data_IF_641261868981
#
_entry.id   IF_641261868981
#
_cell.length_a   1.000
_cell.length_b   1.000
_cell.length_c   1.000
_cell.angle_alpha   90.00
_cell.angle_beta   90.00
_cell.angle_gamma   90.00
#
_symmetry.space_group_name_H-M   'P 1'
#
loop_
_entity.id
_entity.type
_entity.pdbx_description
1 polymer ?
#
# COMPACT_ATOMS: atom_id res chain seq x y z
N UNK A 1 22.21 30.47 6.84
CA UNK A 1 22.81 29.15 7.27
C UNK A 1 23.40 29.18 8.88
N UNK A 2 23.12 28.68 10.15
CA UNK A 2 23.56 28.41 11.07
C UNK A 2 24.55 27.19 11.06
N UNK A 3 25.42 27.50 12.09
CA UNK A 3 26.73 26.76 12.31
C UNK A 3 26.60 26.34 13.94
N UNK A 4 26.39 25.03 14.22
CA UNK A 4 26.73 24.63 15.51
C UNK A 4 28.11 23.52 15.69
N UNK A 5 29.27 23.76 15.76
CA UNK A 5 29.99 23.13 15.63
C UNK A 5 30.10 22.39 17.02
N UNK A 6 29.90 22.74 17.90
CA UNK A 6 29.94 22.02 19.35
C UNK A 6 28.39 20.66 19.52
N UNK A 7 27.89 20.80 18.56
CA UNK A 7 27.01 19.99 19.03
C UNK A 7 26.55 19.51 17.74
N UNK A 8 27.02 19.67 16.34
CA UNK A 8 26.91 19.13 15.18
C UNK A 8 28.13 18.18 14.53
N UNK A 9 28.10 16.88 13.99
CA UNK A 9 29.77 16.20 13.95
C UNK A 9 30.09 17.04 12.39
N UNK A 10 29.35 17.40 11.93
CA UNK A 10 29.72 17.88 10.37
C UNK A 10 30.17 19.37 10.23
N UNK A 11 29.60 20.12 11.28
CA UNK A 11 30.37 21.34 11.28
C UNK A 11 31.16 21.50 12.50
N UNK A 12 31.25 20.19 13.51
CA UNK A 12 32.51 20.16 14.18
C UNK A 12 33.98 19.83 13.41
N UNK A 13 33.98 18.55 12.48
CA UNK A 13 35.11 18.65 11.50
C UNK A 13 35.13 20.09 10.56
N UNK A 14 34.22 20.46 10.49
CA UNK A 14 34.74 21.76 9.48
C UNK A 14 35.28 22.57 10.63
N UNK A 15 34.67 23.17 11.87
CA UNK A 15 35.57 24.04 12.56
C UNK A 15 36.96 23.57 12.56
N UNK A 16 37.18 22.44 13.07
CA UNK A 16 38.82 22.41 13.17
C UNK A 16 39.21 22.15 12.07
N UNK A 17 38.68 21.89 10.48
CA UNK A 17 39.61 22.18 9.66
C UNK A 17 40.20 23.60 8.99
N UNK A 18 39.41 24.06 9.55
CA UNK A 18 39.05 25.83 9.19
C UNK A 18 39.62 26.49 10.78
N UNK A 19 40.45 25.54 11.54
CA UNK A 19 40.47 26.67 13.01
C UNK A 19 39.58 27.52 13.56
N UNK A 20 38.20 26.95 13.26
CA UNK A 20 37.27 27.80 13.99
C UNK A 20 36.99 27.72 15.20
N UNK A 21 36.33 28.96 15.94
CA UNK A 21 36.10 28.88 17.62
C UNK A 21 34.92 27.66 17.59
N UNK A 22 35.46 26.73 18.74
CA UNK A 22 33.74 26.02 19.46
C UNK A 22 33.59 26.66 20.79
N UNK A 23 32.66 26.10 20.52
CA UNK A 23 32.05 26.64 21.96
C UNK A 23 31.13 25.64 22.37
N UNK A 24 31.09 24.98 23.80
CA UNK A 24 30.61 24.07 24.22
C UNK A 24 29.02 25.14 24.71
N UNK A 25 27.85 24.45 24.14
CA UNK A 25 26.28 25.14 24.52
C UNK A 25 25.81 24.06 24.89
N UNK A 26 25.72 22.86 25.24
CA UNK A 26 24.72 22.07 25.93
C UNK A 26 25.79 21.03 26.76
N UNK A 27 25.09 20.51 27.67
CA UNK A 27 25.93 19.76 28.98
C UNK A 27 25.13 18.98 29.11
N UNK A 28 25.65 17.49 29.73
CA UNK A 28 25.00 16.67 29.97
C UNK A 28 25.71 15.99 31.63
N UNK A 29 24.66 16.07 32.57
CA UNK A 29 25.92 15.50 33.82
C UNK A 29 26.52 14.09 33.67
N UNK A 30 27.26 13.53 34.46
CA UNK A 30 28.10 12.96 34.34
C UNK A 30 29.23 13.19 33.05
N UNK A 31 29.29 13.65 32.18
CA UNK A 31 30.00 13.69 30.15
C UNK A 31 31.00 15.11 30.45
N UNK A 32 31.73 14.75 30.35
CA UNK A 32 32.93 15.83 29.93
C UNK A 32 32.96 16.34 28.82
N UNK A 33 33.06 17.56 28.04
CA UNK A 33 33.02 17.76 26.64
C UNK A 33 34.67 17.84 26.50
N UNK A 34 34.95 17.36 25.59
CA UNK A 34 36.35 17.77 24.70
C UNK A 34 36.39 18.31 23.43
N UNK A 35 37.50 19.29 23.35
CA UNK A 35 38.09 19.47 21.70
C UNK A 35 38.63 18.68 20.69
N UNK A 36 39.40 17.83 21.69
CA UNK A 36 40.14 16.77 21.16
C UNK A 36 39.72 15.42 20.09
N UNK A 37 38.62 14.96 20.25
CA UNK A 37 37.68 14.13 19.84
C UNK A 37 36.05 14.29 19.99
N UNK A 38 35.35 14.13 18.70
CA UNK A 38 33.83 13.89 18.80
C UNK A 38 33.73 12.92 19.91
N UNK A 39 32.17 12.69 20.44
CA UNK A 39 31.65 12.20 21.24
C UNK A 39 30.16 11.89 20.73
N UNK A 40 29.58 10.86 20.77
CA UNK A 40 28.30 11.24 20.17
C UNK A 40 27.02 11.15 21.32
N UNK A 41 27.13 11.85 22.08
CA UNK A 41 26.44 12.69 23.18
C UNK A 41 26.27 13.54 22.79
N UNK A 42 27.72 14.62 21.83
CA UNK A 42 27.26 16.31 21.67
C UNK A 42 26.07 16.61 21.11
N UNK A 43 25.60 15.60 20.23
CA UNK A 43 24.50 15.57 19.51
C UNK A 43 22.80 15.52 20.49
N UNK A 44 23.21 15.19 21.54
CA UNK A 44 21.98 14.57 22.04
C UNK A 44 21.03 15.90 22.83
N UNK A 45 20.06 16.18 23.38
CA UNK A 45 19.68 17.10 24.61
C UNK A 45 20.06 16.96 25.72
N UNK A 46 20.16 18.06 26.56
CA UNK A 46 20.50 18.44 27.89
C UNK A 46 20.57 19.27 28.09
N UNK A 47 21.18 19.94 29.35
CA UNK A 47 21.28 21.86 29.79
C UNK A 47 21.74 22.52 29.13
N UNK A 48 21.45 23.72 28.97
CA UNK A 48 22.02 24.86 28.26
C UNK A 48 23.33 25.61 28.94
N UNK A 49 24.14 25.77 28.91
CA UNK A 49 25.35 26.46 29.34
C UNK A 49 26.35 27.19 27.99
N UNK A 50 26.71 28.22 28.79
CA UNK A 50 27.38 29.34 27.59
C UNK A 50 25.86 29.84 26.71
N UNK A 51 25.14 30.29 27.30
CA UNK A 51 23.82 30.36 25.99
C UNK A 51 22.97 31.83 26.63
N UNK A 52 23.85 32.72 27.73
CA UNK A 52 23.25 33.83 28.44
C UNK A 52 21.77 33.34 29.54
N UNK A 53 20.68 34.38 29.02
CA UNK A 53 19.98 34.09 29.47
C UNK A 53 19.18 32.49 29.91
N UNK A 54 19.65 31.91 28.59
CA UNK A 54 18.61 30.29 28.41
C UNK A 54 19.55 29.79 29.11
N UNK A 55 20.58 29.45 29.84
CA UNK A 55 21.31 29.07 30.62
C UNK A 55 20.33 28.27 31.93
N UNK A 56 21.06 26.76 32.29
CA UNK A 56 20.29 25.94 32.95
C UNK A 56 19.11 25.66 32.46
N UNK A 57 18.45 25.95 31.16
CA UNK A 57 17.19 25.30 30.69
C UNK A 57 17.78 24.14 30.24
N UNK A 58 16.32 23.10 30.73
CA UNK A 58 16.55 21.74 29.18
C UNK A 58 16.36 22.49 27.56
N UNK A 59 17.13 21.39 26.83
CA UNK A 59 17.33 21.96 25.50
C UNK A 59 15.81 21.76 24.84
N UNK A 60 14.54 21.03 25.81
CA UNK A 60 12.87 21.36 25.27
C UNK A 60 12.52 22.58 25.83
N UNK A 61 13.27 22.84 26.64
CA UNK A 61 12.66 24.75 27.15
C UNK A 61 13.08 25.71 26.34
N UNK A 62 14.07 25.84 26.26
CA UNK A 62 14.98 26.33 25.64
C UNK A 62 14.46 26.69 23.91
N UNK A 63 14.14 25.10 23.24
CA UNK A 63 13.62 25.39 21.87
C UNK A 63 12.59 26.42 22.22
N UNK A 64 11.67 25.79 22.82
CA UNK A 64 10.77 26.94 23.15
C UNK A 64 10.73 28.29 23.16
N UNK A 65 11.62 28.17 24.45
CA UNK A 65 11.63 29.85 25.12
C UNK A 65 12.54 30.73 23.74
N UNK A 66 13.22 30.14 23.39
CA UNK A 66 14.58 30.70 21.41
C UNK A 66 13.15 31.26 20.21
N UNK A 67 12.39 30.10 20.23
CA UNK A 67 11.56 30.05 19.45
C UNK A 67 10.37 31.12 19.50
N UNK A 68 9.93 31.33 20.91
CA UNK A 68 9.11 32.39 21.10
C UNK A 68 9.77 33.91 21.22
N UNK A 69 11.60 34.26 21.92
CA UNK A 69 11.73 35.43 21.79
C UNK A 69 12.43 35.63 20.54
N UNK A 70 12.22 34.74 19.10
CA UNK A 70 12.83 35.11 17.83
C UNK A 70 11.15 35.70 17.53
N UNK A 71 10.24 35.00 17.77
CA UNK A 71 8.78 35.60 16.96
C UNK A 71 8.72 37.14 17.32
N UNK A 72 8.81 36.78 19.13
CA UNK A 72 8.47 38.46 19.34
C UNK A 72 9.41 39.45 18.82
N UNK A 73 10.44 39.24 18.30
CA UNK A 73 11.39 40.25 17.59
C UNK A 73 10.90 40.45 16.31
N UNK A 74 10.39 39.26 15.67
CA UNK A 74 9.97 39.43 14.12
C UNK A 74 10.83 38.81 13.34
N UNK A 75 12.24 37.88 13.50
CA UNK A 75 12.82 37.87 12.91
C UNK A 75 13.25 35.90 13.08
N UNK A 76 12.61 35.36 13.52
CA UNK A 76 12.11 34.33 13.18
C UNK A 76 10.80 33.54 14.07
N UNK A 77 10.02 32.69 13.07
CA UNK A 77 8.91 31.79 13.96
C UNK A 77 9.28 30.48 13.83
N UNK A 78 8.35 29.23 14.71
CA UNK A 78 8.22 28.42 15.17
C UNK A 78 7.58 27.67 13.57
N UNK A 79 8.19 26.63 12.95
CA UNK A 79 7.81 25.90 11.76
C UNK A 79 7.83 24.28 11.64
N UNK A 80 6.51 23.87 11.23
CA UNK A 80 6.38 22.69 11.52
C UNK A 80 6.66 21.90 9.79
N UNK A 81 7.67 21.29 9.61
CA UNK A 81 7.65 20.99 8.43
C UNK A 81 7.68 19.03 8.54
N UNK A 82 6.75 18.66 7.18
CA UNK A 82 6.42 17.36 6.89
C UNK A 82 7.72 16.66 6.90
N UNK A 83 7.99 15.34 6.87
CA UNK A 83 9.10 14.42 6.25
C UNK A 83 8.40 13.80 4.71
N UNK A 84 7.03 13.86 4.81
CA UNK A 84 5.99 13.28 3.96
C UNK A 84 6.47 14.36 2.46
N UNK A 85 6.99 13.93 1.13
CA UNK A 85 6.87 15.00 0.40
C UNK A 85 5.36 15.26 -1.05
N UNK A 86 4.97 15.91 -1.40
CA UNK A 86 4.51 16.22 -1.71
C UNK A 86 4.38 15.51 -3.04
N UNK A 87 2.50 15.19 -3.41
CA UNK A 87 2.05 14.21 -4.24
C UNK A 87 2.13 15.39 -5.22
N UNK A 88 2.70 15.38 -6.40
CA UNK A 88 2.85 15.93 -7.55
C UNK A 88 1.91 15.28 -8.58
N UNK A 89 0.63 15.40 -8.72
CA UNK A 89 -0.43 15.37 -9.47
C UNK A 89 -0.04 15.04 -10.86
N UNK A 90 0.11 16.35 -11.46
CA UNK A 90 0.87 16.22 -12.77
C UNK A 90 1.14 15.12 -13.52
N UNK A 91 1.10 14.25 -15.01
CA UNK A 91 1.35 13.80 -15.87
C UNK A 91 1.40 13.93 -17.51
N UNK A 92 2.56 14.09 -17.85
CA UNK A 92 2.13 14.58 -19.46
C UNK A 92 1.74 13.19 -19.74
N UNK A 93 0.85 12.56 -20.05
CA UNK A 93 0.46 11.50 -20.18
C UNK A 93 -1.48 11.61 -21.27
N UNK A 94 -1.93 10.78 -22.03
CA UNK A 94 -2.51 10.51 -22.67
C UNK A 94 -4.12 10.32 -21.21
N UNK A 95 -3.40 8.73 -21.14
CA UNK A 95 -3.73 8.25 -20.29
C UNK A 95 -4.16 8.40 -18.74
N UNK A 96 -5.50 9.00 -17.91
CA UNK A 96 -5.41 9.85 -16.82
C UNK A 96 -6.63 10.56 -16.94
N UNK A 97 -6.91 11.72 -16.00
CA UNK A 97 -8.07 12.24 -15.88
C UNK A 97 -7.71 13.50 -15.96
N UNK A 98 -8.46 14.15 -16.70
CA UNK A 98 -7.42 15.32 -17.47
C UNK A 98 -7.70 16.50 -16.15
N UNK A 99 -7.13 17.09 -15.91
CA UNK A 99 -6.93 18.24 -14.42
C UNK A 99 -8.11 19.67 -15.49
N UNK A 100 -9.02 19.80 -14.99
CA UNK A 100 -9.96 20.40 -15.31
C UNK A 100 -9.53 22.17 -15.01
N UNK A 101 -8.68 22.30 -15.97
CA UNK A 101 -8.26 23.86 -16.07
C UNK A 101 -8.31 24.68 -17.28
N UNK A 102 -8.37 26.11 -17.23
CA UNK A 102 -8.32 26.50 -18.47
C UNK A 102 -7.24 27.76 -18.08
N UNK A 103 -6.45 27.76 -19.31
CA UNK A 103 -5.44 29.19 -18.95
C UNK A 103 -6.21 30.60 -19.80
N UNK A 104 -6.51 31.47 -19.04
CA UNK A 104 -7.04 32.67 -20.10
C UNK A 104 -5.70 34.12 -19.93
N UNK A 105 -5.46 34.83 -20.80
CA UNK A 105 -4.29 35.64 -20.91
C UNK A 105 -5.05 36.67 -20.21
N UNK A 106 -6.51 36.87 -20.22
CA UNK A 106 -7.09 38.26 -19.49
C UNK A 106 -7.20 38.28 -18.20
N UNK A 107 -7.76 36.70 -18.10
CA UNK A 107 -7.94 36.02 -16.56
C UNK A 107 -7.40 35.12 -15.85
N UNK A 108 -6.09 34.80 -16.15
CA UNK A 108 -5.89 33.60 -15.54
C UNK A 108 -5.84 32.20 -15.42
N UNK A 109 -5.81 31.64 -14.65
CA UNK A 109 -6.13 30.04 -14.33
C UNK A 109 -7.39 29.97 -13.92
N UNK A 110 -8.45 29.52 -14.40
CA UNK A 110 -9.99 29.02 -14.44
C UNK A 110 -10.36 28.02 -14.36
N UNK A 111 -11.17 27.30 -13.32
CA UNK A 111 -11.54 26.18 -13.79
C UNK A 111 -12.55 25.61 -14.40
N UNK A 112 -12.97 24.40 -15.13
CA UNK A 112 -13.81 24.05 -16.02
C UNK A 112 -15.29 24.57 -14.99
N UNK A 113 -16.79 24.83 -15.77
CA UNK A 113 -17.74 25.09 -15.01
C UNK A 113 -18.44 23.44 -15.05
N UNK A 114 -19.34 23.43 -13.64
CA UNK A 114 -19.68 22.00 -13.83
C UNK A 114 -20.20 21.22 -14.58
N UNK A 115 -20.81 22.16 -15.26
CA UNK A 115 -21.88 21.98 -16.39
C UNK A 115 -21.19 21.43 -17.50
N UNK A 116 -19.86 21.89 -17.73
CA UNK A 116 -18.94 21.40 -18.72
C UNK A 116 -18.05 19.81 -18.33
N UNK A 117 -18.87 19.44 -16.97
CA UNK A 117 -17.60 18.34 -16.77
C UNK A 117 -18.41 17.03 -17.13
N UNK A 118 -17.81 15.87 -17.59
CA UNK A 118 -16.38 15.63 -17.25
C UNK A 118 -15.72 16.19 -18.46
N UNK A 119 -14.65 16.49 -18.40
CA UNK A 119 -13.21 16.82 -19.59
C UNK A 119 -13.22 15.89 -19.96
N UNK A 120 -13.61 15.39 -21.58
CA UNK A 120 -13.40 14.56 -22.45
C UNK A 120 -11.55 14.33 -22.93
N UNK A 121 -11.30 13.10 -22.68
CA UNK A 121 -9.92 13.36 -23.80
C UNK A 121 -10.31 13.31 -25.19
N UNK A 122 -9.18 13.69 -26.03
CA UNK A 122 -9.72 14.02 -27.22
C UNK A 122 -9.33 12.65 -28.48
N UNK A 123 -9.64 12.50 -29.27
CA UNK A 123 -9.06 11.37 -29.68
C UNK A 123 -8.50 11.29 -31.24
N UNK A 124 -8.01 12.47 -31.12
CA UNK A 124 -7.14 13.02 -32.61
C UNK A 124 -5.85 13.65 -31.94
N UNK A 125 -5.24 12.70 -31.25
CA UNK A 125 -3.94 12.63 -30.51
C UNK A 125 -2.56 12.11 -31.13
N UNK A 126 -1.79 12.26 -30.92
CA UNK A 126 -0.56 11.94 -31.81
C UNK A 126 0.41 11.47 -30.66
N UNK A 127 0.76 10.45 -31.09
CA UNK A 127 1.94 10.03 -29.74
C UNK A 127 3.30 9.87 -30.63
N UNK A 128 3.68 11.18 -30.65
CA UNK A 128 5.59 11.71 -30.36
C UNK A 128 6.47 11.46 -29.96
N UNK A 129 7.84 11.06 -30.12
CA UNK A 129 8.71 10.84 -29.73
C UNK A 129 9.40 12.45 -29.19
N UNK A 130 8.92 12.80 -27.47
CA UNK A 130 9.96 13.86 -27.09
C UNK A 130 8.97 15.35 -27.27
N UNK A 131 7.26 14.33 -27.55
CA UNK A 131 6.29 15.36 -27.13
C UNK A 131 6.16 16.07 -25.48
N UNK A 132 5.75 17.47 -24.95
CA UNK A 132 5.49 17.45 -23.65
C UNK A 132 4.50 16.78 -23.20
N UNK A 133 3.10 16.78 -23.88
CA UNK A 133 1.75 16.13 -23.66
C UNK A 133 1.41 15.42 -24.72
N UNK A 134 0.95 14.42 -24.87
CA UNK A 134 0.44 13.99 -26.08
C UNK A 134 -1.27 14.59 -26.12
N UNK A 135 -1.54 15.59 -25.42
CA UNK A 135 -3.06 16.02 -25.29
C UNK A 135 -2.85 17.58 -25.89
N UNK A 136 -1.51 18.13 -25.66
CA UNK A 136 -1.30 19.39 -26.47
C UNK A 136 -0.62 19.03 -27.80
N UNK A 137 -1.27 18.05 -28.73
CA UNK A 137 -1.18 17.85 -30.08
C UNK A 137 -2.07 17.69 -30.58
N UNK A 138 -3.40 17.86 -30.04
CA UNK A 138 -4.78 17.82 -30.42
C UNK A 138 -5.47 19.73 -29.97
N UNK A 139 -5.50 19.83 -31.60
CA UNK A 139 -5.66 21.79 -31.05
C UNK A 139 -6.98 21.85 -30.91
N UNK A 140 -8.04 20.80 -31.23
CA UNK A 140 -9.72 20.79 -30.94
C UNK A 140 -10.01 20.45 -29.45
N UNK A 141 -8.71 19.73 -28.82
CA UNK A 141 -8.54 19.73 -27.22
C UNK A 141 -8.20 21.06 -26.31
N UNK A 142 -7.08 21.54 -27.07
CA UNK A 142 -5.94 22.40 -26.26
C UNK A 142 -6.87 23.79 -26.65
N UNK A 143 -7.53 23.91 -27.88
CA UNK A 143 -7.98 25.64 -27.80
C UNK A 143 -9.39 25.29 -27.34
N UNK A 144 -9.77 26.75 -26.51
CA UNK A 144 -11.60 26.65 -25.96
C UNK A 144 -11.47 27.80 -25.66
N UNK A 145 -12.80 28.35 -24.66
CA UNK A 145 -12.92 29.70 -24.27
C UNK A 145 -12.77 29.91 -22.95
N UNK A 146 -12.63 30.75 -22.44
CA UNK A 146 -12.63 31.25 -21.02
C UNK A 146 -13.94 31.54 -20.44
N UNK A 147 -14.08 30.26 -19.64
CA UNK A 147 -15.56 30.42 -19.18
C UNK A 147 -15.77 31.73 -17.62
N UNK A 148 -14.68 32.85 -17.85
CA UNK A 148 -15.44 34.28 -17.11
C UNK A 148 -15.41 35.04 -17.83
N UNK A 149 -14.43 35.33 -19.12
CA UNK A 149 -14.75 36.47 -20.30
C UNK A 149 -15.24 36.25 -21.53
N UNK A 150 -15.44 34.42 -21.91
CA UNK A 150 -15.87 33.97 -23.47
C UNK A 150 -14.40 34.36 -24.31
N UNK A 151 -13.46 34.77 -24.17
CA UNK A 151 -12.12 35.17 -24.90
C UNK A 151 -11.65 33.73 -25.11
N UNK A 152 -10.49 33.80 -25.95
CA UNK A 152 -9.77 32.92 -26.58
C UNK A 152 -9.02 32.34 -25.03
N UNK A 153 -9.02 30.81 -24.83
CA UNK A 153 -8.29 30.08 -23.85
C UNK A 153 -7.62 28.85 -24.09
N UNK A 154 -6.83 28.32 -23.17
CA UNK A 154 -5.93 26.94 -23.53
C UNK A 154 -6.28 25.78 -22.24
N UNK A 155 -6.58 24.69 -22.79
CA UNK A 155 -7.26 23.45 -21.90
C UNK A 155 -5.47 23.28 -21.01
N UNK A 156 -5.72 22.78 -19.31
CA UNK A 156 -4.36 22.13 -19.30
C UNK A 156 -4.18 20.76 -20.12
N UNK A 157 -3.07 20.16 -20.58
CA UNK A 157 -3.27 19.53 -21.14
C UNK A 157 -2.19 18.21 -20.40
N UNK A 158 -1.81 18.29 -19.09
CA UNK A 158 -2.03 17.24 -18.23
C UNK A 158 -3.03 16.83 -17.76
N UNK A 159 -2.41 15.25 -17.53
CA UNK A 159 -3.53 14.71 -16.80
C UNK A 159 -2.96 14.45 -15.68
N UNK A 160 -3.86 13.61 -14.36
CA UNK A 160 -3.86 13.35 -12.95
C UNK A 160 -3.23 11.99 -13.22
N UNK A 161 -2.54 11.94 -12.45
CA UNK A 161 -1.48 10.86 -11.57
C UNK A 161 -2.95 9.73 -11.30
N UNK A 162 -2.59 8.58 -12.30
CA UNK A 162 -3.32 7.23 -12.56
C UNK A 162 -3.96 6.61 -10.40
N UNK A 163 -3.22 7.08 -9.74
CA UNK A 163 -3.51 6.96 -8.74
C UNK A 163 -4.86 7.72 -7.81
N UNK A 164 -5.20 8.85 -8.77
CA UNK A 164 -6.25 9.58 -8.82
C UNK A 164 -7.62 8.46 -8.60
N UNK A 165 -7.72 7.96 -9.58
CA UNK A 165 -8.64 6.61 -9.38
C UNK A 165 -8.79 5.76 -9.06
N UNK A 166 -7.75 5.16 -9.15
CA UNK A 166 -7.45 3.96 -7.99
C UNK A 166 -7.99 4.23 -6.00
N UNK A 167 -7.77 5.62 -5.88
CA UNK A 167 -7.71 5.66 -4.54
C UNK A 167 -8.89 5.74 -4.29
N UNK A 168 -10.18 5.59 -4.98
CA UNK A 168 -11.38 5.73 -4.54
C UNK A 168 -12.28 4.90 -5.27
N UNK A 169 -11.96 3.86 -5.80
CA UNK A 169 -12.20 2.94 -6.82
C UNK A 169 -13.48 2.26 -5.82
N UNK A 170 -13.04 1.46 -4.91
CA UNK A 170 -13.88 0.66 -4.19
C UNK A 170 -15.17 1.39 -3.66
N UNK A 171 -15.39 3.14 -3.59
CA UNK A 171 -16.62 4.34 -3.56
C UNK A 171 -17.22 4.28 -4.68
N UNK A 172 -16.69 4.12 -5.53
CA UNK A 172 -17.14 3.92 -7.41
C UNK A 172 -17.86 2.81 -7.45
N UNK A 173 -17.17 1.97 -6.94
CA UNK A 173 -17.99 0.00 -7.07
C UNK A 173 -19.35 -0.06 -6.38
N UNK A 174 -19.24 0.85 -5.06
CA UNK A 174 -20.94 0.85 -4.44
C UNK A 174 -21.81 1.40 -4.94
N UNK A 175 -21.88 1.94 -6.01
CA UNK A 175 -22.92 2.84 -7.20
C UNK A 175 -22.47 3.05 -8.62
N UNK A 176 -21.64 2.15 -9.45
CA UNK A 176 -20.96 2.37 -10.47
C UNK A 176 -22.36 2.44 -11.46
N UNK A 177 -23.31 2.55 -11.45
CA UNK A 177 -24.51 3.11 -12.53
C UNK A 177 -24.96 4.23 -12.94
N UNK A 178 -24.73 4.61 -10.86
CA UNK A 178 -24.77 6.37 -11.01
C UNK A 178 -24.41 7.39 -12.17
N UNK A 179 -25.26 8.29 -12.80
CA UNK A 179 -24.60 9.18 -13.99
C UNK A 179 -24.19 10.61 -13.37
N UNK A 180 -25.12 10.79 -12.60
CA UNK A 180 -25.60 12.29 -11.59
C UNK A 180 -24.46 12.78 -10.47
N UNK A 181 -23.91 11.27 -9.69
CA UNK A 181 -22.90 11.78 -8.76
C UNK A 181 -22.16 10.57 -8.52
N UNK A 182 -21.10 10.55 -8.41
CA UNK A 182 -19.65 9.67 -8.34
C UNK A 182 -20.34 8.23 -7.51
N UNK A 183 -21.14 8.73 -6.59
CA UNK A 183 -21.79 7.09 -5.70
C UNK A 183 -23.32 7.93 -4.51
N UNK A 184 -24.01 7.20 -4.54
CA UNK A 184 -24.94 7.52 -3.59
C UNK A 184 -24.38 7.77 -2.07
N UNK A 185 -24.39 8.85 -1.12
CA UNK A 185 -24.00 8.28 0.47
C UNK A 185 -24.49 7.76 0.71
N UNK A 186 -26.15 7.15 0.81
CA UNK A 186 -26.32 5.96 1.88
C UNK A 186 -26.00 4.93 1.57
N UNK A 187 -25.56 4.21 -0.17
CA UNK A 187 -25.22 3.66 -0.48
C UNK A 187 -23.99 3.16 -0.29
N UNK A 188 -22.72 4.15 -0.15
CA UNK A 188 -21.47 4.56 -0.11
C UNK A 188 -21.48 3.77 1.50
N UNK A 189 -22.21 4.71 2.97
CA UNK A 189 -22.06 3.99 3.64
C UNK A 189 -22.34 3.10 3.96
N UNK A 190 -23.58 2.34 3.50
CA UNK A 190 -24.00 1.05 3.99
C UNK A 190 -22.92 0.01 3.60
N UNK A 191 -21.78 0.03 2.75
CA UNK A 191 -21.21 -0.84 2.16
C UNK A 191 -19.77 -0.60 3.04
N UNK A 192 -19.40 0.61 3.25
CA UNK A 192 -18.24 1.33 3.96
C UNK A 192 -18.27 0.73 5.54
N UNK A 193 -16.64 1.02 5.95
CA UNK A 193 -15.60 0.31 5.38
C UNK A 193 -15.52 -0.97 4.48
N UNK A 194 -14.67 -0.93 3.87
CA UNK A 194 -14.44 -2.34 3.12
C UNK A 194 -13.73 -3.07 4.13
N UNK A 195 -14.17 -4.70 4.46
CA UNK A 195 -14.28 -5.39 5.37
C UNK A 195 -13.09 -5.84 5.32
N UNK A 196 -12.48 -6.73 4.37
CA UNK A 196 -11.04 -7.09 4.33
C UNK A 196 -10.17 -6.55 3.30
N UNK A 197 -9.06 -5.90 2.86
CA UNK A 197 -8.24 -5.37 1.99
C UNK A 197 -7.02 -6.07 1.33
N UNK A 198 -6.80 -6.72 0.20
CA UNK A 198 -5.48 -7.50 0.32
C UNK A 198 -4.56 -6.86 -1.00
N UNK A 199 -3.26 -6.93 -0.97
CA UNK A 199 -2.58 -6.41 -1.90
C UNK A 199 -1.45 -6.69 -1.58
N UNK A 200 0.00 -6.04 -2.02
CA UNK A 200 1.40 -6.04 -2.18
C UNK A 200 1.53 -4.77 -1.16
N UNK A 201 2.52 -5.73 -0.63
CA UNK A 201 3.24 -4.36 0.88
C UNK A 201 3.72 -3.22 -0.02
N UNK A 202 4.17 -2.99 -0.92
CA UNK A 202 4.61 -2.02 -1.91
C UNK A 202 3.40 -0.82 -1.59
N UNK A 203 2.01 -1.11 -2.06
CA UNK A 203 1.41 -0.55 -1.62
C UNK A 203 1.17 0.52 -0.47
N UNK A 204 1.86 0.25 0.41
CA UNK A 204 1.73 0.85 1.84
C UNK A 204 2.05 2.00 2.07
N UNK A 205 3.40 2.86 1.06
CA UNK A 205 3.41 3.96 0.46
C UNK A 205 2.97 4.84 -0.65
N UNK A 206 2.14 3.64 -1.22
CA UNK A 206 1.14 4.52 -2.72
C UNK A 206 0.01 4.85 -2.53
N UNK A 207 -0.82 3.08 -3.27
CA UNK A 207 -1.72 3.28 -3.38
C UNK A 207 -2.64 3.12 -2.23
N UNK A 208 -2.10 2.40 -1.15
CA UNK A 208 -2.84 2.52 0.58
C UNK A 208 -2.79 4.09 1.20
N UNK A 209 -1.43 4.36 0.75
CA UNK A 209 -1.59 6.00 1.33
C UNK A 209 -2.78 6.99 0.52
N UNK A 210 -2.68 7.26 -0.48
CA UNK A 210 -3.44 7.76 -1.41
C UNK A 210 -5.45 7.72 -0.95
N UNK A 211 -5.36 6.22 -1.01
CA UNK A 211 -6.53 5.98 -0.52
C UNK A 211 -7.10 6.61 0.69
N UNK A 212 -6.57 6.35 1.82
CA UNK A 212 -6.63 7.12 2.76
C UNK A 212 -6.85 8.55 3.30
N UNK A 213 -5.58 9.42 2.10
CA UNK A 213 -6.00 10.47 2.41
C UNK A 213 -7.15 10.62 1.40
N UNK A 214 -7.89 10.05 0.39
CA UNK A 214 -9.15 10.52 -0.43
C UNK A 214 -10.01 10.19 0.39
N UNK A 215 -10.16 9.51 1.22
CA UNK A 215 -11.41 8.88 1.85
C UNK A 215 -11.23 10.22 3.28
N UNK A 216 -10.45 10.60 3.55
CA UNK A 216 -10.47 11.57 4.49
C UNK A 216 -10.78 12.77 3.76
N UNK A 217 -10.65 13.23 2.57
CA UNK A 217 -11.28 14.11 2.05
C UNK A 217 -12.86 14.34 2.07
N UNK A 218 -12.52 13.33 1.15
CA UNK A 218 -14.55 13.09 1.03
C UNK A 218 -15.17 12.96 2.12
N UNK A 219 -14.77 12.39 3.20
CA UNK A 219 -15.57 12.90 4.62
C UNK A 219 -15.50 13.85 4.85
N UNK A 220 -14.24 14.83 4.75
CA UNK A 220 -14.16 16.25 5.66
C UNK A 220 -15.42 17.32 4.72
N UNK A 221 -15.39 16.84 3.24
CA UNK A 221 -16.64 17.07 2.39
C UNK A 221 -17.87 16.84 2.32
N UNK A 222 -18.10 15.61 3.44
CA UNK A 222 -19.48 15.22 4.40
C UNK A 222 -19.99 14.35 3.32
N UNK A 223 -19.40 13.75 2.42
CA UNK A 223 -19.80 12.73 1.30
C UNK A 223 -20.39 11.46 1.67
N UNK A 224 -19.31 11.07 2.93
CA UNK A 224 -19.24 9.43 3.41
C UNK A 224 -19.14 9.58 5.14
N UNK A 225 -19.46 9.01 5.92
CA UNK A 225 -19.21 8.82 7.37
C UNK A 225 -17.75 8.34 7.72
N UNK A 226 -17.48 7.54 6.98
CA UNK A 226 -16.36 6.42 7.04
C UNK A 226 -15.51 7.64 7.20
N UNK A 227 -14.01 7.58 7.57
CA UNK A 227 -12.96 8.30 7.70
C UNK A 227 -11.19 7.37 7.73
N UNK A 228 -11.70 5.97 7.62
CA UNK A 228 -10.99 5.41 6.77
C UNK A 228 -11.31 4.01 5.89
N UNK A 229 -10.93 3.90 5.28
CA UNK A 229 -11.08 3.20 3.80
C UNK A 229 -11.12 1.90 3.94
N UNK A 230 -10.33 1.05 5.24
CA UNK A 230 -10.27 -0.22 5.29
C UNK A 230 -10.58 -1.06 6.74
N UNK A 231 -11.19 -1.79 7.41
CA UNK A 231 -11.09 -2.40 8.39
C UNK A 231 -9.97 -3.19 8.80
N UNK A 232 -9.45 -4.24 8.10
CA UNK A 232 -8.65 -5.53 7.93
C UNK A 232 -7.67 -5.28 6.01
N UNK A 233 -6.74 -5.20 6.73
CA UNK A 233 -5.34 -4.94 6.04
C UNK A 233 -4.78 -6.21 5.58
N UNK A 234 -4.50 -7.08 4.49
CA UNK A 234 -3.76 -8.35 4.32
C UNK A 234 -2.28 -8.02 3.55
N UNK A 235 -1.35 -7.82 4.09
CA UNK A 235 -0.31 -7.69 2.89
C UNK A 235 0.24 -8.79 2.19
N UNK A 236 0.62 -9.23 1.23
CA UNK A 236 0.85 -10.27 0.42
C UNK A 236 2.51 -10.08 0.70
N UNK A 237 3.46 -10.99 0.54
CA UNK A 237 4.27 -10.93 0.32
C UNK A 237 4.89 -11.41 -0.72
N UNK A 238 6.37 -10.88 -1.59
CA UNK A 238 6.74 -10.92 -2.56
C UNK A 238 6.90 -12.14 -3.52
N UNK A 239 6.20 -12.46 -4.46
CA UNK A 239 6.37 -13.94 -5.76
C UNK A 239 7.43 -13.47 -6.43
N UNK A 240 8.89 -14.73 -6.05
CA UNK A 240 9.58 -14.62 -6.25
C UNK A 240 10.19 -16.15 -7.15
N UNK A 241 11.58 -16.11 -8.62
CA UNK A 241 11.76 -16.89 -8.78
C UNK A 241 13.17 -16.67 -9.31
N UNK A 242 13.76 -17.92 -8.68
CA UNK A 242 15.26 -18.33 -8.15
C UNK A 242 15.71 -16.80 -7.31
N UNK A 243 14.78 -16.20 -6.42
CA UNK A 243 15.25 -15.62 -5.75
C UNK A 243 15.44 -14.73 -5.74
N UNK A 244 14.74 -13.93 -6.57
CA UNK A 244 14.61 -12.27 -7.60
C UNK A 244 13.09 -12.19 -8.20
N UNK A 245 12.67 -11.19 -7.75
CA UNK A 245 11.67 -10.49 -7.90
C UNK A 245 11.57 -10.60 -9.74
N UNK A 246 10.63 -11.29 -9.64
CA UNK A 246 10.04 -11.36 -11.46
C UNK A 246 9.46 -10.34 -12.36
N UNK A 247 10.33 -9.93 -13.45
CA UNK A 247 10.12 -9.00 -14.19
C UNK A 247 10.30 -9.51 -15.18
N UNK A 248 10.31 -8.93 -17.02
CA UNK A 248 10.55 -9.41 -18.13
C UNK A 248 11.97 -8.86 -18.52
N UNK A 249 12.13 -7.88 -18.39
CA UNK A 249 13.64 -7.38 -18.25
C UNK A 249 14.42 -9.05 -17.82
N UNK A 250 14.02 -9.49 -16.95
CA UNK A 250 14.95 -10.87 -16.46
C UNK A 250 14.81 -11.90 -17.33
N UNK A 251 13.68 -11.67 -17.65
CA UNK A 251 12.98 -13.18 -18.69
C UNK A 251 12.70 -14.41 -17.47
N UNK A 252 12.32 -13.71 -16.23
CA UNK A 252 11.77 -14.74 -14.96
C UNK A 252 10.47 -14.72 -14.65
N UNK A 253 9.87 -14.14 -15.70
CA UNK A 253 8.59 -14.62 -15.46
C UNK A 253 7.34 -15.34 -15.64
N UNK A 254 6.93 -15.62 -14.48
CA UNK A 254 5.46 -17.22 -15.07
C UNK A 254 4.58 -16.66 -15.63
N UNK A 255 4.22 -17.56 -16.44
CA UNK A 255 2.89 -17.02 -16.93
C UNK A 255 1.48 -18.12 -15.96
N UNK A 256 0.61 -17.02 -15.38
CA UNK A 256 -0.60 -18.01 -14.96
C UNK A 256 -1.09 -18.89 -15.76
N UNK A 257 -1.33 -18.08 -16.80
CA UNK A 257 -1.92 -19.17 -18.40
C UNK A 257 -1.40 -20.13 -18.83
N UNK A 258 0.09 -20.20 -18.56
CA UNK A 258 0.83 -21.46 -19.03
C UNK A 258 0.32 -22.57 -18.23
N UNK A 259 0.18 -22.25 -16.47
CA UNK A 259 -0.20 -22.85 -15.45
C UNK A 259 -1.48 -23.46 -15.97
N UNK A 260 -2.41 -22.78 -15.93
CA UNK A 260 -3.93 -22.89 -15.87
C UNK A 260 -4.41 -23.73 -17.35
N UNK A 261 -3.84 -23.73 -18.04
CA UNK A 261 -3.48 -24.60 -19.45
C UNK A 261 -3.17 -26.41 -19.31
N UNK A 262 -1.66 -25.91 -18.65
CA UNK A 262 -1.22 -27.41 -18.10
C UNK A 262 -1.58 -28.14 -16.66
N UNK A 263 -2.12 -27.63 -15.65
CA UNK A 263 -2.43 -27.94 -14.75
C UNK A 263 -3.84 -27.62 -13.96
N UNK A 264 -3.92 -26.47 -14.60
CA UNK A 264 -5.90 -26.15 -14.31
C UNK A 264 -5.66 -24.91 -13.13
N UNK A 265 -6.83 -24.30 -12.68
CA UNK A 265 -6.58 -22.88 -12.07
C UNK A 265 -6.58 -23.21 -10.54
N UNK A 266 -7.05 -24.18 -10.80
CA UNK A 266 -7.51 -24.60 -9.14
C UNK A 266 -5.90 -24.89 -8.58
N UNK A 267 -5.28 -25.54 -9.43
CA UNK A 267 -3.92 -26.04 -9.03
C UNK A 267 -3.03 -24.53 -8.56
N UNK A 268 -3.30 -23.64 -9.67
CA UNK A 268 -2.12 -22.44 -9.64
C UNK A 268 -2.96 -22.06 -7.97
N UNK A 269 -4.17 -21.86 -7.41
CA UNK A 269 -4.54 -21.09 -6.63
C UNK A 269 -4.37 -21.75 -5.23
N UNK A 270 -4.48 -22.93 -5.29
CA UNK A 270 -3.75 -23.95 -4.31
C UNK A 270 -2.44 -23.80 -4.04
N UNK A 271 -1.70 -24.15 -4.76
CA UNK A 271 0.02 -23.71 -4.69
C UNK A 271 0.19 -22.56 -4.11
N UNK A 272 -0.17 -21.21 -4.44
CA UNK A 272 -0.09 -19.96 -3.73
C UNK A 272 -0.49 -19.69 -2.89
N UNK A 273 -1.53 -20.36 -1.92
CA UNK A 273 -1.59 -20.48 -0.90
C UNK A 273 -1.31 -21.60 0.04
N UNK A 274 -0.67 -22.27 -0.37
CA UNK A 274 0.28 -23.69 -0.01
C UNK A 274 1.71 -23.15 0.99
N UNK A 275 2.41 -22.83 -0.36
CA UNK A 275 3.64 -22.74 -0.60
C UNK A 275 4.57 -21.92 0.54
N UNK A 276 3.64 -20.87 0.88
CA UNK A 276 4.21 -20.25 2.27
C UNK A 276 2.97 -19.64 2.83
N UNK A 277 3.65 -18.86 3.93
CA UNK A 277 2.45 -17.67 4.43
C UNK A 277 2.56 -16.15 3.83
N UNK A 278 0.95 -15.81 4.09
CA UNK A 278 0.34 -14.72 2.90
C UNK A 278 1.54 -13.77 3.14
N UNK A 279 2.00 -13.43 3.93
CA UNK A 279 2.59 -12.44 4.13
C UNK A 279 4.22 -12.14 4.26
N UNK A 280 4.65 -13.46 3.86
CA UNK A 280 6.01 -13.86 3.48
C UNK A 280 6.28 -13.72 2.07
N UNK A 281 6.78 -13.75 1.63
CA UNK A 281 7.89 -14.36 0.37
C UNK A 281 7.98 -15.97 -0.13
N UNK A 282 7.17 -15.73 -1.24
CA UNK A 282 7.32 -16.86 -1.75
C UNK A 282 7.90 -17.07 -3.39
N UNK A 283 8.97 -18.09 -3.09
CA UNK A 283 9.76 -18.77 -4.11
C UNK A 283 9.30 -19.64 -4.60
N UNK A 284 8.65 -19.47 -6.05
CA UNK A 284 8.19 -20.32 -7.03
C UNK A 284 8.70 -21.39 -7.62
N UNK A 285 8.16 -22.43 -7.26
CA UNK A 285 8.81 -24.14 -7.77
C UNK A 285 7.72 -24.78 -8.23
N UNK A 286 7.95 -25.36 -9.73
CA UNK A 286 7.27 -25.90 -10.63
C UNK A 286 6.91 -27.40 -10.45
N UNK A 287 7.78 -27.89 -8.98
CA UNK A 287 7.63 -29.14 -8.38
C UNK A 287 6.50 -29.15 -7.47
N UNK A 288 6.41 -27.84 -7.03
CA UNK A 288 5.09 -27.48 -5.73
C UNK A 288 3.70 -27.60 -6.47
N UNK A 289 4.26 -26.86 -7.83
CA UNK A 289 2.78 -26.61 -8.86
C UNK A 289 1.91 -28.24 -8.80
N UNK A 290 2.99 -28.96 -9.30
CA UNK A 290 2.70 -30.68 -9.57
C UNK A 290 2.79 -31.69 -8.65
N UNK A 291 3.11 -31.04 -7.15
CA UNK A 291 2.53 -31.44 -6.21
C UNK A 291 1.06 -31.40 -5.57
N UNK A 292 0.83 -29.72 -5.44
CA UNK A 292 -1.01 -29.42 -5.70
C UNK A 292 -1.84 -30.07 -6.65
N UNK A 293 -1.25 -30.40 -8.27
CA UNK A 293 -1.70 -31.23 -9.12
C UNK A 293 -2.61 -32.62 -8.52
N UNK A 294 -0.93 -33.49 -7.91
CA UNK A 294 -1.43 -34.65 -7.71
C UNK A 294 -2.25 -34.70 -6.64
N UNK A 295 -2.21 -33.51 -5.31
CA UNK A 295 -2.64 -33.96 -4.17
C UNK A 295 -4.28 -33.44 -4.64
N UNK A 296 -4.87 -32.50 -5.67
CA UNK A 296 -6.31 -32.42 -6.13
C UNK A 296 -7.03 -33.42 -6.57
N UNK A 297 -5.90 -34.41 -7.68
CA UNK A 297 -6.56 -35.20 -8.02
C UNK A 297 -6.26 -36.68 -6.91
N UNK A 298 -5.41 -36.95 -6.07
CA UNK A 298 -5.70 -37.12 -4.79
C UNK A 298 -7.46 -37.32 -4.33
N UNK A 299 -7.84 -36.40 -3.86
CA UNK A 299 -8.74 -35.53 -3.74
C UNK A 299 -10.09 -36.04 -4.41
N UNK A 300 -10.09 -35.41 -5.72
CA UNK A 300 -11.05 -36.34 -6.18
C UNK A 300 -11.20 -37.54 -6.63
N UNK A 301 -10.39 -38.64 -6.88
CA UNK A 301 -10.32 -40.12 -6.83
C UNK A 301 -10.83 -40.65 -5.38
N UNK A 302 -10.38 -40.12 -4.16
CA UNK A 302 -11.12 -40.28 -2.76
C UNK A 302 -12.61 -40.40 -2.99
N UNK A 303 -13.12 -39.07 -3.15
CA UNK A 303 -14.33 -38.66 -2.93
C UNK A 303 -15.20 -39.26 -3.88
N UNK A 304 -14.66 -39.77 -5.42
CA UNK A 304 -15.10 -40.71 -6.20
C UNK A 304 -15.37 -41.75 -5.89
N UNK A 305 -14.32 -42.72 -5.86
CA UNK A 305 -14.35 -43.80 -5.25
C UNK A 305 -16.03 -44.20 -3.91
N UNK A 306 -15.23 -43.19 -3.18
CA UNK A 306 -17.14 -43.12 -1.96
C UNK A 306 -18.18 -42.73 -2.31
N UNK A 307 -18.58 -42.14 -2.99
CA UNK A 307 -19.67 -42.15 -3.55
C UNK A 307 -20.46 -43.05 -4.53
N UNK A 308 -19.40 -43.40 -5.12
CA UNK A 308 -20.12 -45.31 -5.83
C UNK A 308 -20.05 -46.30 -4.28
N UNK A 309 -19.83 -46.02 -3.12
CA UNK A 309 -19.60 -46.79 -2.14
C UNK A 309 -20.91 -46.17 -0.98
N UNK A 310 -21.05 -44.79 -0.53
CA UNK A 310 -22.05 -44.09 -0.07
C UNK A 310 -23.94 -44.74 -0.39
N UNK A 311 -23.70 -45.25 -1.39
CA UNK A 311 -25.04 -46.13 -1.65
C UNK A 311 -25.52 -46.58 -1.09
N UNK A 312 -24.53 -47.32 -0.12
CA UNK A 312 -24.85 -48.45 0.93
C UNK A 312 -25.17 -47.98 2.31
N UNK A 313 -26.35 -47.56 3.12
CA UNK A 313 -26.60 -47.30 4.10
C UNK A 313 -25.87 -48.24 5.12
N UNK A 314 -24.86 -47.57 5.40
CA UNK A 314 -23.86 -47.82 6.99
C UNK A 314 -24.83 -47.50 8.03
N UNK A 315 -25.58 -48.83 8.88
CA UNK A 315 -26.22 -48.35 9.85
C UNK A 315 -25.46 -49.71 10.88
N UNK A 316 -24.62 -48.98 11.95
CA UNK A 316 -23.97 -49.85 13.02
C UNK A 316 -22.96 -48.87 13.70
N UNK A 317 -22.58 -48.50 14.61
CA UNK A 317 -21.91 -48.93 15.87
C UNK A 317 -20.15 -48.36 15.04
N UNK A 318 -19.67 -47.43 15.15
CA UNK A 318 -18.50 -47.24 14.31
C UNK A 318 -17.29 -48.35 14.83
N UNK A 319 -16.68 -48.76 13.49
CA UNK A 319 -15.19 -49.63 14.41
C UNK A 319 -14.09 -48.65 15.34
N UNK A 320 -13.09 -49.01 15.25
CA UNK A 320 -12.13 -48.35 16.18
C UNK A 320 -11.86 -47.28 15.03
N UNK A 321 -11.17 -48.39 13.88
CA UNK A 321 -10.76 -47.45 12.81
C UNK A 321 -11.20 -45.97 12.41
N UNK A 322 -12.48 -46.76 12.08
CA UNK A 322 -13.89 -45.36 11.79
C UNK A 322 -13.50 -44.16 12.82
N UNK A 323 -13.71 -44.87 13.85
CA UNK A 323 -13.79 -43.92 15.53
C UNK A 323 -12.44 -42.64 15.00
N UNK A 324 -11.36 -43.74 14.91
CA UNK A 324 -9.96 -42.76 15.02
C UNK A 324 -10.08 -42.11 13.52
N UNK A 325 -10.54 -42.62 12.55
CA UNK A 325 -10.78 -41.24 11.20
C UNK A 325 -11.78 -40.18 11.67
N UNK A 326 -12.71 -40.47 12.13
CA UNK A 326 -13.77 -39.40 12.60
C UNK A 326 -13.15 -38.00 13.86
N UNK A 327 -12.34 -38.96 14.41
CA UNK A 327 -11.32 -37.84 15.64
C UNK A 327 -10.47 -37.05 14.61
N UNK A 328 -9.71 -37.66 14.15
CA UNK A 328 -9.06 -36.80 12.94
C UNK A 328 -9.45 -36.12 12.32
N UNK A 329 -10.90 -35.89 11.67
CA UNK A 329 -11.69 -35.43 10.93
C UNK A 329 -12.23 -34.30 11.75
N UNK A 330 -12.36 -34.63 13.06
CA UNK A 330 -12.76 -33.32 13.40
C UNK A 330 -11.72 -32.20 14.43
N UNK A 331 -10.47 -32.98 14.40
CA UNK A 331 -9.16 -32.23 15.14
C UNK A 331 -8.95 -31.31 13.49
N UNK A 332 -9.20 -31.85 12.18
CA UNK A 332 -8.86 -30.81 11.17
C UNK A 332 -9.86 -30.05 11.06
N UNK A 333 -11.17 -29.84 11.06
CA UNK A 333 -11.98 -28.78 11.13
C UNK A 333 -11.30 -27.76 11.87
N UNK A 334 -11.42 -28.20 13.51
CA UNK A 334 -11.00 -27.23 14.23
C UNK A 334 -9.77 -26.53 13.81
N UNK A 335 -8.69 -26.74 13.07
CA UNK A 335 -7.48 -26.60 12.76
C UNK A 335 -7.39 -25.90 12.08
N UNK A 336 -8.33 -25.95 11.14
CA UNK A 336 -8.34 -25.42 9.68
C UNK A 336 -9.59 -24.07 9.96
N UNK A 337 -10.58 -24.43 10.90
CA UNK A 337 -11.54 -23.12 10.91
C UNK A 337 -10.61 -21.94 12.34
N UNK A 338 -9.79 -22.38 13.15
CA UNK A 338 -8.30 -21.89 13.73
C UNK A 338 -7.96 -21.27 12.76
N UNK A 339 -6.66 -21.69 11.55
CA UNK A 339 -5.86 -21.10 11.16
C UNK A 339 -6.53 -20.37 10.15
N UNK A 340 -7.75 -20.08 9.44
CA UNK A 340 -8.55 -19.08 8.91
C UNK A 340 -8.87 -18.02 9.39
N UNK A 341 -9.90 -18.07 10.82
CA UNK A 341 -10.31 -17.29 11.32
C UNK A 341 -9.13 -16.49 11.93
N UNK A 342 -8.27 -16.98 12.52
CA UNK A 342 -7.35 -15.18 13.34
C UNK A 342 -6.55 -14.78 12.20
N UNK A 343 -5.81 -15.60 11.58
CA UNK A 343 -4.27 -15.02 10.43
C UNK A 343 -4.11 -15.69 9.36
N UNK A 344 -5.55 -16.01 8.66
CA UNK A 344 -5.25 -16.43 7.51
C UNK A 344 -4.46 -17.55 6.75
N UNK A 345 -3.83 -18.49 7.98
CA UNK A 345 -2.90 -19.82 8.04
C UNK A 345 -3.37 -20.40 6.80
N UNK A 346 -3.55 -20.31 5.33
CA UNK A 346 -3.62 -20.99 4.37
C UNK A 346 -2.55 -22.21 4.54
N UNK A 347 -1.74 -21.87 4.58
CA UNK A 347 -0.80 -22.95 4.47
C UNK A 347 -0.50 -24.29 5.71
N UNK A 348 -0.78 -24.29 6.52
CA UNK A 348 -0.58 -25.18 7.83
C UNK A 348 -2.70 -25.32 7.44
N UNK A 349 -3.07 -24.77 7.26
CA UNK A 349 -4.63 -25.32 7.23
C UNK A 349 -4.71 -26.19 5.87
N UNK A 350 -4.06 -26.45 4.76
CA UNK A 350 -3.86 -27.35 3.59
C UNK A 350 -3.22 -28.02 3.86
N UNK A 351 -2.10 -27.94 5.14
CA UNK A 351 -1.12 -29.25 5.24
C UNK A 351 -2.05 -30.02 6.48
N UNK A 352 -3.08 -29.35 7.35
CA UNK A 352 -3.90 -30.39 7.95
C UNK A 352 -5.16 -31.34 6.96
N UNK A 353 -5.21 -30.42 5.65
CA UNK A 353 -6.24 -30.90 4.97
C UNK A 353 -5.21 -32.54 4.21
N UNK A 354 -4.07 -32.05 3.77
CA UNK A 354 -3.95 -33.38 3.03
C UNK A 354 -2.88 -34.59 4.50
N UNK A 355 -3.10 -33.89 5.50
CA UNK A 355 -3.11 -35.39 6.41
C UNK A 355 -4.11 -35.94 6.68
N UNK A 356 -5.19 -35.19 6.53
CA UNK A 356 -6.81 -35.77 6.68
C UNK A 356 -6.91 -36.58 5.16
N UNK A 357 -6.51 -36.36 3.92
CA UNK A 357 -6.76 -37.05 2.83
C UNK A 357 -5.45 -38.42 3.12
N UNK A 358 -4.10 -38.60 3.67
CA UNK A 358 -3.59 -39.70 3.94
C UNK A 358 -4.03 -40.68 5.05
N UNK A 359 -5.07 -40.02 6.06
CA UNK A 359 -5.48 -40.96 7.02
C UNK A 359 -6.87 -41.60 6.17
N UNK A 360 -7.69 -40.80 5.74
CA UNK A 360 -8.76 -41.83 4.53
C UNK A 360 -8.19 -42.82 3.47
N UNK A 361 -6.88 -42.13 2.75
CA UNK A 361 -6.25 -43.41 2.32
C UNK A 361 -5.63 -44.70 2.95
N UNK A 362 -5.62 -44.46 3.85
CA UNK A 362 -4.74 -45.42 4.99
C UNK A 362 -6.30 -46.43 5.45
N UNK A 363 -7.06 -45.65 6.31
CA UNK A 363 -8.24 -46.75 6.25
C UNK A 363 -8.83 -47.01 5.27
N UNK A 364 -9.23 -46.72 3.98
CA UNK A 364 -9.54 -47.50 2.46
C UNK A 364 -8.89 -48.71 2.57
N UNK A 365 -7.26 -48.67 2.74
CA UNK A 365 -6.50 -49.48 2.24
C UNK A 365 -6.43 -50.54 3.14
N UNK A 366 -7.41 -50.62 4.40
CA UNK A 366 -7.52 -51.20 5.62
C UNK A 366 -9.02 -52.08 5.84
N UNK A 367 -9.55 -51.84 4.78
CA UNK A 367 -10.97 -51.55 4.74
C UNK A 367 -11.13 -52.74 3.42
N UNK A 368 -10.15 -53.05 2.52
CA UNK A 368 -9.94 -53.61 1.38
C UNK A 368 -9.10 -55.20 2.04
#
# INVERSE_FOLDING_TARGET
>A
VMGSPAHDERDWEFAHKYDLPIKQVVTREGEEYSLEKWQEWYHEDGILVNSGEYNGQTSEEARKNITAALNERGIGEGKVNFRLRDWLISRQRYWGVPIPVVYCEKCGEQLVPEEELPVRLPEDVKFESGAVSPLATSESFLNTTCPKCGGPARRETDTMDTFIDSSWYFLRYTDAKNDQVPFDKKIANYWMNVDQYIGGIEHAILHLLYSRFFVKVIHDLGLIEANEPFRGLLTQGMVLKEGSKMSKSKGNVVSPEEIINTYGADTARLFILFAAPVDRDLDWSDQGVEGSYRFLGRVWRIVDAYNEEAKKNVTGELTKDEFALRRELHRVIKKVTEDLDNNFNFNTAISAIMELVNAMYAHKDKAE
#
